data_IF_437009103796
#
_entry.id   IF_437009103796
#
_cell.length_a   1.000
_cell.length_b   1.000
_cell.length_c   1.000
_cell.angle_alpha   90.00
_cell.angle_beta   90.00
_cell.angle_gamma   90.00
#
_symmetry.space_group_name_H-M   'P 1'
#
loop_
_entity.id
_entity.type
_entity.pdbx_description
1 polymer ?
#
# COMPACT_ATOMS: atom_id res chain seq x y z
N UNK A 1 60.14 -29.05 -0.41
CA UNK A 1 58.63 -28.85 -0.79
C UNK A 1 58.60 -27.02 -1.11
N UNK A 2 58.94 -27.23 -2.65
CA UNK A 2 58.94 -25.29 -2.72
C UNK A 2 57.40 -25.14 -3.07
N UNK A 3 57.19 -24.20 -2.45
CA UNK A 3 55.64 -23.40 -2.64
C UNK A 3 56.11 -22.48 -3.32
N UNK A 4 56.01 -22.88 -5.00
CA UNK A 4 55.97 -21.45 -5.91
C UNK A 4 54.30 -21.00 -6.07
N UNK A 5 54.57 -19.71 -5.14
CA UNK A 5 53.10 -18.98 -5.17
C UNK A 5 53.05 -18.68 -6.90
N UNK A 6 52.54 -19.14 -7.36
CA UNK A 6 52.35 -18.20 -9.21
C UNK A 6 51.32 -17.44 -9.22
N UNK A 7 52.50 -16.03 -9.41
CA UNK A 7 51.97 -14.62 -8.83
C UNK A 7 50.18 -14.17 -9.56
N UNK A 8 50.04 -15.09 -10.77
CA UNK A 8 48.69 -15.04 -11.87
C UNK A 8 47.73 -15.72 -11.00
N UNK A 9 47.83 -16.56 -9.93
CA UNK A 9 46.22 -16.96 -9.30
C UNK A 9 45.61 -16.12 -8.37
N UNK A 10 46.17 -14.91 -8.05
CA UNK A 10 45.59 -14.20 -7.74
C UNK A 10 44.06 -13.50 -9.01
N UNK A 11 44.70 -13.16 -9.78
CA UNK A 11 43.76 -13.02 -10.98
C UNK A 11 43.12 -13.96 -11.38
N UNK A 12 43.64 -15.37 -11.64
CA UNK A 12 42.19 -15.81 -12.02
C UNK A 12 41.50 -16.37 -11.37
N UNK A 13 41.71 -16.51 -9.59
CA UNK A 13 40.91 -16.71 -8.79
C UNK A 13 39.43 -15.96 -8.69
N UNK A 14 39.96 -14.56 -8.86
CA UNK A 14 38.95 -13.55 -9.16
C UNK A 14 37.99 -13.50 -10.10
N UNK A 15 38.46 -14.20 -11.08
CA UNK A 15 37.78 -14.35 -12.77
C UNK A 15 36.90 -15.23 -12.45
N UNK A 16 37.57 -16.09 -11.66
CA UNK A 16 36.61 -17.87 -11.40
C UNK A 16 35.06 -17.18 -11.06
N UNK A 17 35.29 -16.37 -9.65
CA UNK A 17 34.86 -16.17 -8.83
C UNK A 17 33.62 -15.38 -9.34
N UNK A 18 34.05 -14.75 -9.56
CA UNK A 18 33.16 -13.55 -10.71
C UNK A 18 32.30 -14.54 -11.41
N UNK A 19 32.65 -15.06 -12.16
CA UNK A 19 31.62 -15.89 -13.01
C UNK A 19 30.52 -17.28 -12.24
N UNK A 20 31.47 -17.58 -11.65
CA UNK A 20 30.66 -18.66 -10.79
C UNK A 20 29.99 -18.07 -10.40
N UNK A 21 29.70 -16.61 -9.53
CA UNK A 21 28.75 -15.80 -8.99
C UNK A 21 27.64 -15.49 -9.48
N UNK A 22 27.85 -15.32 -11.06
CA UNK A 22 27.53 -15.50 -12.24
C UNK A 22 26.25 -16.18 -12.68
N UNK A 23 27.04 -17.25 -13.25
CA UNK A 23 26.28 -19.08 -13.05
C UNK A 23 25.30 -19.05 -12.12
N UNK A 24 25.78 -18.95 -11.21
CA UNK A 24 24.39 -19.39 -10.12
C UNK A 24 23.66 -18.85 -9.77
N UNK A 25 23.81 -17.21 -9.77
CA UNK A 25 22.61 -16.32 -9.84
C UNK A 25 22.02 -16.49 -10.57
N UNK A 26 22.47 -16.65 -12.28
CA UNK A 26 21.16 -16.35 -13.36
C UNK A 26 20.23 -18.01 -12.77
N UNK A 27 21.25 -18.99 -12.34
CA UNK A 27 20.39 -20.24 -12.20
C UNK A 27 19.32 -19.87 -11.10
N UNK A 28 19.59 -19.13 -9.86
CA UNK A 28 18.91 -19.04 -8.87
C UNK A 28 18.01 -18.02 -8.84
N UNK A 29 17.64 -17.04 -9.67
CA UNK A 29 16.84 -15.94 -10.62
C UNK A 29 15.60 -16.57 -11.35
N UNK A 30 16.41 -17.50 -12.17
CA UNK A 30 15.01 -18.51 -12.68
C UNK A 30 14.45 -19.21 -12.01
N UNK A 31 15.11 -20.40 -11.03
CA UNK A 31 14.77 -21.38 -10.13
C UNK A 31 13.90 -19.93 -9.72
N UNK A 32 13.91 -19.32 -8.75
CA UNK A 32 13.16 -18.10 -7.58
C UNK A 32 11.50 -18.04 -8.47
N UNK A 33 11.61 -17.26 -9.85
CA UNK A 33 10.31 -17.47 -10.63
C UNK A 33 9.83 -18.66 -11.02
N UNK A 34 10.17 -19.50 -10.85
CA UNK A 34 9.44 -20.83 -11.23
C UNK A 34 8.83 -21.32 -10.15
N UNK A 35 9.87 -21.23 -9.28
CA UNK A 35 9.43 -21.82 -8.18
C UNK A 35 8.05 -20.95 -7.36
N UNK A 36 8.21 -19.45 -7.45
CA UNK A 36 7.20 -18.58 -7.60
C UNK A 36 5.93 -19.09 -8.14
N UNK A 37 5.56 -19.37 -9.40
CA UNK A 37 4.84 -19.56 -10.53
C UNK A 37 4.05 -21.12 -9.77
N UNK A 38 5.24 -21.65 -9.85
CA UNK A 38 4.47 -23.32 -9.44
C UNK A 38 3.68 -23.30 -8.16
N UNK A 39 4.53 -22.53 -6.96
CA UNK A 39 3.46 -22.82 -5.73
C UNK A 39 1.79 -21.52 -5.76
N UNK A 40 1.67 -20.86 -6.94
CA UNK A 40 0.75 -19.70 -6.97
C UNK A 40 1.25 -18.99 -5.46
N UNK A 41 3.03 -18.26 -5.48
CA UNK A 41 3.43 -17.05 -4.97
C UNK A 41 3.50 -15.99 -5.63
N UNK A 42 2.71 -14.83 -5.15
CA UNK A 42 3.20 -13.47 -6.06
C UNK A 42 4.65 -13.40 -5.67
N UNK A 43 5.53 -12.42 -6.36
CA UNK A 43 6.58 -12.66 -6.62
C UNK A 43 7.15 -11.97 -5.75
N UNK A 44 8.59 -12.14 -5.31
CA UNK A 44 9.17 -11.51 -4.09
C UNK A 44 9.25 -10.20 -3.94
N UNK A 45 9.35 -9.13 -4.80
CA UNK A 45 9.19 -7.83 -5.16
C UNK A 45 7.56 -7.50 -4.99
N UNK A 46 7.02 -8.28 -5.40
CA UNK A 46 5.36 -7.72 -5.02
C UNK A 46 5.10 -7.94 -3.69
N UNK A 47 5.47 -9.04 -2.91
CA UNK A 47 5.67 -9.03 -1.47
C UNK A 47 6.50 -8.04 -0.59
N UNK A 48 7.28 -7.50 -1.33
CA UNK A 48 8.33 -6.21 -0.52
C UNK A 48 7.37 -5.25 -0.62
N UNK A 49 7.04 -4.64 -1.77
CA UNK A 49 6.21 -3.12 -2.49
C UNK A 49 4.78 -3.63 -1.61
N UNK A 50 4.29 -4.52 -1.13
CA UNK A 50 2.76 -5.47 -0.29
C UNK A 50 3.38 -4.62 1.20
N UNK A 51 4.49 -4.84 1.68
CA UNK A 51 4.98 -4.78 3.20
C UNK A 51 5.43 -3.20 2.68
N UNK A 52 6.17 -2.70 2.13
CA UNK A 52 6.62 -1.26 2.32
C UNK A 52 5.41 -0.05 2.02
N UNK A 53 4.03 -0.54 1.24
CA UNK A 53 2.86 0.36 1.16
C UNK A 53 2.44 -0.29 2.42
N UNK A 54 2.22 -1.04 2.93
CA UNK A 54 1.15 -1.43 4.36
C UNK A 54 2.52 -0.47 5.41
N UNK A 55 3.46 -0.54 5.74
CA UNK A 55 4.54 0.26 6.35
C UNK A 55 4.32 1.72 6.28
N UNK A 56 4.29 2.34 5.21
CA UNK A 56 3.75 3.76 5.13
C UNK A 56 2.70 3.66 5.63
N UNK A 57 1.75 3.49 5.13
CA UNK A 57 0.61 3.23 5.89
C UNK A 57 0.21 3.58 7.02
N UNK A 58 1.04 2.13 8.05
CA UNK A 58 0.86 2.45 9.37
C UNK A 58 1.57 3.55 10.11
N UNK A 59 2.65 3.80 8.94
CA UNK A 59 3.45 4.91 9.81
C UNK A 59 2.67 6.53 9.85
N UNK A 60 1.82 6.50 8.77
CA UNK A 60 1.12 8.02 8.50
C UNK A 60 -0.17 7.65 9.07
N UNK A 61 -0.52 6.36 9.57
CA UNK A 61 -1.98 6.33 10.68
C UNK A 61 -1.48 6.57 12.44
N UNK A 62 0.14 6.50 12.67
CA UNK A 62 0.29 7.12 14.11
C UNK A 62 -0.15 8.69 14.55
N UNK A 63 0.09 9.04 15.51
CA UNK A 63 -0.55 10.45 16.04
C UNK A 63 0.87 11.13 15.70
N UNK A 64 0.87 12.33 15.41
CA UNK A 64 1.80 13.12 14.83
C UNK A 64 2.97 13.37 16.36
N UNK A 65 2.56 13.05 17.75
CA UNK A 65 3.39 12.89 18.65
C UNK A 65 4.73 11.60 18.58
N UNK A 66 4.20 10.97 17.52
CA UNK A 66 5.30 9.50 17.64
C UNK A 66 6.45 10.02 16.52
N UNK A 67 7.60 9.50 17.19
CA UNK A 67 8.77 9.78 16.46
C UNK A 67 9.18 9.48 15.25
N UNK A 68 8.24 8.45 14.88
CA UNK A 68 8.56 7.65 13.24
C UNK A 68 7.28 8.73 12.34
N UNK A 69 5.97 9.01 12.83
CA UNK A 69 5.50 10.07 11.81
C UNK A 69 6.29 11.24 12.09
N UNK A 70 6.75 12.13 13.03
CA UNK A 70 7.29 13.12 13.15
C UNK A 70 8.66 13.08 12.44
N UNK A 71 9.37 12.14 11.86
CA UNK A 71 10.67 12.26 10.85
C UNK A 71 9.85 11.85 9.68
N UNK A 72 8.99 11.15 9.58
CA UNK A 72 8.75 10.71 7.87
C UNK A 72 8.25 12.40 7.41
N UNK A 73 7.16 12.95 8.10
CA UNK A 73 7.30 14.62 7.35
C UNK A 73 8.10 15.13 7.05
N UNK A 74 9.54 15.07 7.74
CA UNK A 74 10.95 15.59 7.68
C UNK A 74 11.56 15.26 6.52
N UNK A 75 11.29 13.88 6.32
CA UNK A 75 12.48 13.85 5.35
C UNK A 75 12.49 13.96 3.90
N UNK A 76 11.61 15.03 3.99
CA UNK A 76 11.59 15.21 2.56
C UNK A 76 12.67 16.53 2.49
N UNK A 77 13.28 16.80 3.50
CA UNK A 77 14.37 18.19 3.37
C UNK A 77 15.86 17.89 2.79
N UNK A 78 16.31 16.61 3.64
CA UNK A 78 17.66 16.41 3.85
C UNK A 78 18.04 14.94 3.51
N UNK A 79 18.96 14.70 2.36
CA UNK A 79 19.66 13.74 2.35
C UNK A 79 20.30 13.46 0.66
N UNK A 80 21.12 13.94 0.48
CA UNK A 80 21.70 13.27 -1.23
C UNK A 80 23.02 12.03 -1.41
N UNK A 81 23.27 11.51 -0.23
CA UNK A 81 24.05 10.25 0.58
C UNK A 81 23.88 9.51 1.71
N UNK A 82 23.71 8.39 1.75
CA UNK A 82 23.46 6.93 2.00
C UNK A 82 22.38 7.33 2.45
N UNK A 83 21.47 7.15 1.49
CA UNK A 83 19.90 6.43 1.56
C UNK A 83 19.36 5.62 2.36
N UNK A 84 18.74 5.64 3.33
CA UNK A 84 17.95 4.53 4.01
C UNK A 84 17.17 3.74 3.31
N UNK A 85 16.60 2.62 4.15
CA UNK A 85 15.81 1.53 3.19
C UNK A 85 14.60 2.15 3.51
N UNK A 86 14.22 2.83 4.48
CA UNK A 86 12.63 3.67 4.95
C UNK A 86 12.90 5.04 3.70
N UNK A 87 13.79 5.78 3.75
CA UNK A 87 14.24 6.95 2.78
C UNK A 87 14.08 6.98 1.85
N UNK A 88 14.18 5.41 0.63
CA UNK A 88 14.23 4.75 -0.48
C UNK A 88 12.31 4.69 -0.63
N UNK A 89 11.59 3.80 0.30
CA UNK A 89 10.37 3.97 0.58
C UNK A 89 9.43 5.18 0.22
N UNK A 90 9.91 6.10 1.19
CA UNK A 90 9.36 7.47 1.32
C UNK A 90 9.58 8.12 -0.32
N UNK A 91 10.80 7.93 -0.93
CA UNK A 91 10.91 8.25 -2.27
C UNK A 91 9.82 7.87 -3.13
N UNK A 92 9.76 6.44 -3.27
CA UNK A 92 8.95 5.75 -3.98
C UNK A 92 7.26 6.38 -4.01
N UNK A 93 6.82 6.36 -2.59
CA UNK A 93 5.58 6.08 -2.30
C UNK A 93 5.74 7.83 -1.76
N UNK A 94 6.16 9.08 -2.24
CA UNK A 94 5.89 10.50 -1.59
C UNK A 94 4.87 10.93 -2.70
N UNK A 95 4.32 10.75 -4.03
CA UNK A 95 3.06 10.93 -4.65
C UNK A 95 1.64 10.69 -4.04
N UNK A 96 2.09 9.56 -3.41
CA UNK A 96 0.15 9.56 -2.62
C UNK A 96 0.16 10.34 -1.67
N UNK A 97 -0.98 10.98 -1.76
CA UNK A 97 -1.57 11.80 -0.74
C UNK A 97 -2.23 10.98 0.66
N UNK A 98 -0.84 10.86 1.27
CA UNK A 98 -1.38 10.40 2.55
C UNK A 98 -2.04 11.18 3.84
N UNK A 99 -2.61 12.49 3.68
CA UNK A 99 -3.67 13.10 4.44
C UNK A 99 -5.21 12.78 3.78
N UNK A 100 -5.27 12.47 2.79
CA UNK A 100 -6.48 11.91 2.18
C UNK A 100 -6.92 10.22 2.78
N UNK A 101 -6.27 9.97 3.21
CA UNK A 101 -6.21 8.69 3.84
C UNK A 101 -7.66 8.38 5.00
N UNK A 102 -8.66 7.63 4.68
CA UNK A 102 -9.75 7.50 5.79
C UNK A 102 -9.51 7.18 6.63
N UNK A 103 -9.94 7.80 8.28
CA UNK A 103 -9.75 7.09 9.18
C UNK A 103 -10.81 6.33 9.71
N UNK A 104 -10.52 4.93 10.04
CA UNK A 104 -11.60 4.25 10.13
C UNK A 104 -11.69 4.53 11.88
N UNK A 105 -12.88 4.77 12.20
CA UNK A 105 -13.11 4.65 13.41
C UNK A 105 -13.46 3.62 14.12
N UNK A 106 -12.92 2.57 14.99
CA UNK A 106 -13.34 1.51 15.67
C UNK A 106 -14.80 1.98 15.98
N UNK A 107 -15.42 1.63 15.60
CA UNK A 107 -17.05 1.89 15.95
C UNK A 107 -17.24 0.67 17.06
N UNK A 108 -17.58 0.93 18.32
CA UNK A 108 -17.50 0.28 19.29
C UNK A 108 -18.53 -0.01 19.74
N UNK A 109 -19.54 -0.66 19.11
CA UNK A 109 -21.32 -1.07 19.52
C UNK A 109 -20.63 -1.77 21.19
N UNK A 110 -21.49 -1.45 21.66
CA UNK A 110 -21.81 -2.43 23.03
C UNK A 110 -22.49 -3.78 22.38
N UNK A 111 -22.33 -4.56 22.85
CA UNK A 111 -22.39 -5.91 22.60
C UNK A 111 -24.22 -6.39 22.61
N UNK A 112 -24.51 -5.56 23.40
CA UNK A 112 -26.35 -5.57 23.75
C UNK A 112 -26.90 -4.51 24.01
N UNK A 113 -26.57 -3.50 22.88
CA UNK A 113 -27.21 -2.24 22.64
C UNK A 113 -28.69 -2.50 22.10
N UNK A 114 -29.33 -1.46 22.61
CA UNK A 114 -30.81 -1.30 22.26
C UNK A 114 -30.54 -0.77 20.51
N UNK A 115 -30.74 -1.35 19.25
CA UNK A 115 -30.67 -1.21 18.18
C UNK A 115 -31.87 -0.36 17.57
N UNK A 116 -31.33 0.56 16.61
CA UNK A 116 -32.58 1.07 16.08
C UNK A 116 -33.48 0.57 15.37
N UNK A 117 -34.82 0.75 15.80
CA UNK A 117 -36.34 0.53 14.74
C UNK A 117 -35.76 1.14 13.99
N UNK A 118 -35.71 0.50 12.22
CA UNK A 118 -36.19 1.19 11.15
C UNK A 118 -37.35 1.36 10.40
N UNK A 119 -38.06 2.30 10.57
CA UNK A 119 -39.14 2.36 9.21
C UNK A 119 -38.78 3.01 8.28
N UNK A 120 -38.91 2.05 7.50
CA UNK A 120 -39.01 2.33 6.08
C UNK A 120 -39.86 3.04 5.40
N UNK A 121 -39.48 4.13 4.88
CA UNK A 121 -40.17 4.90 4.31
C UNK A 121 -39.64 5.38 2.52
N UNK A 122 -40.11 4.58 1.98
CA UNK A 122 -39.95 4.27 0.31
C UNK A 122 -40.50 5.58 -0.02
N UNK A 123 -39.25 6.39 -0.54
CA UNK A 123 -39.26 8.02 -1.35
C UNK A 123 -38.23 8.17 -2.54
N UNK A 124 -38.74 7.89 -3.53
CA UNK A 124 -37.93 7.76 -4.74
C UNK A 124 -37.63 9.05 -4.90
N UNK A 125 -36.31 9.69 -5.04
CA UNK A 125 -35.93 10.94 -5.42
C UNK A 125 -35.33 11.15 -6.80
N UNK A 126 -36.49 11.74 -7.46
CA UNK A 126 -36.34 12.32 -8.84
C UNK A 126 -34.80 13.18 -9.16
N UNK A 127 -34.05 12.57 -9.85
CA UNK A 127 -32.83 13.26 -10.71
C UNK A 127 -32.91 14.00 -11.44
N UNK A 128 -32.62 15.55 -11.00
CA UNK A 128 -32.72 16.55 -11.77
C UNK A 128 -31.32 16.50 -13.02
N UNK A 129 -31.34 16.77 -14.34
CA UNK A 129 -29.97 16.78 -14.90
C UNK A 129 -29.29 18.09 -15.16
N UNK A 130 -28.00 17.75 -14.13
CA UNK A 130 -27.53 18.71 -14.57
C UNK A 130 -25.53 18.30 -15.16
N UNK A 131 -25.65 19.56 -16.04
CA UNK A 131 -23.80 18.24 -16.63
C UNK A 131 -22.66 18.23 -15.87
N UNK A 132 -22.72 17.54 -14.43
CA UNK A 132 -21.45 17.24 -13.37
C UNK A 132 -21.11 15.92 -13.96
N UNK A 133 -19.59 15.81 -14.25
CA UNK A 133 -19.66 13.96 -14.25
C UNK A 133 -19.23 13.59 -12.14
N UNK A 134 -20.10 12.72 -12.12
CA UNK A 134 -20.21 12.46 -11.15
C UNK A 134 -19.36 10.99 -10.90
N UNK A 135 -18.15 10.73 -10.46
CA UNK A 135 -17.52 9.19 -10.20
C UNK A 135 -17.62 8.75 -8.68
N UNK A 136 -18.47 7.36 -8.35
CA UNK A 136 -18.55 6.90 -7.28
C UNK A 136 -18.12 5.93 -7.38
N UNK A 137 -17.25 5.72 -6.14
CA UNK A 137 -16.68 4.42 -5.73
C UNK A 137 -17.03 3.55 -4.71
N UNK A 138 -17.85 2.34 -4.70
CA UNK A 138 -18.27 1.36 -3.57
C UNK A 138 -17.16 0.62 -3.26
N UNK A 139 -17.24 0.31 -2.15
CA UNK A 139 -16.98 -1.52 -1.23
C UNK A 139 -17.56 -1.72 -0.55
N UNK A 140 -17.70 -3.30 -0.57
CA UNK A 140 -18.81 -3.81 0.53
C UNK A 140 -18.13 -4.84 0.42
N UNK A 141 -18.06 -5.06 2.34
CA UNK A 141 -17.48 -6.04 3.29
C UNK A 141 -18.56 -6.82 4.24
N UNK A 142 -18.60 -8.33 3.79
CA UNK A 142 -19.45 -9.00 5.22
C UNK A 142 -19.26 -9.56 5.89
N UNK A 143 -19.21 -9.90 6.87
CA UNK A 143 -18.93 -10.35 8.57
C UNK A 143 -20.08 -10.49 9.23
N UNK A 144 -20.09 -11.55 10.04
CA UNK A 144 -21.38 -12.04 10.57
C UNK A 144 -22.92 -12.01 10.38
N UNK A 145 -23.04 -12.06 9.05
CA UNK A 145 -24.41 -11.74 8.48
C UNK A 145 -24.68 -10.55 7.83
N UNK A 146 -24.06 -9.08 8.82
CA UNK A 146 -23.94 -7.78 8.28
C UNK A 146 -23.12 -7.26 7.22
N UNK A 147 -23.72 -6.74 5.80
CA UNK A 147 -22.99 -6.10 5.34
C UNK A 147 -22.53 -4.96 5.22
N UNK A 148 -21.30 -4.08 5.59
CA UNK A 148 -20.79 -2.94 5.39
C UNK A 148 -20.87 -2.63 4.01
N UNK A 149 -21.42 -1.48 3.73
CA UNK A 149 -21.44 -0.51 2.21
C UNK A 149 -20.33 0.73 2.80
N UNK A 150 -19.56 0.96 2.19
CA UNK A 150 -18.67 2.16 2.38
C UNK A 150 -18.64 2.51 0.20
N UNK A 151 -18.58 4.18 0.69
CA UNK A 151 -18.29 4.41 -0.87
C UNK A 151 -17.94 6.11 -0.69
N UNK A 152 -17.47 6.46 -1.85
CA UNK A 152 -16.71 7.94 -2.69
C UNK A 152 -17.29 8.38 -3.29
N UNK A 153 -17.83 9.63 -3.05
CA UNK A 153 -18.77 10.33 -4.42
C UNK A 153 -17.44 11.29 -4.77
N UNK A 154 -17.55 11.60 -5.57
CA UNK A 154 -16.54 12.75 -5.98
C UNK A 154 -17.08 13.79 -7.69
N UNK A 155 -17.78 14.71 -7.14
CA UNK A 155 -18.70 15.37 -8.10
C UNK A 155 -17.86 16.60 -8.73
N UNK A 156 -16.85 16.08 -9.97
CA UNK A 156 -16.54 17.13 -11.05
C UNK A 156 -17.14 18.25 -11.45
N UNK A 157 -17.04 19.69 -10.58
CA UNK A 157 -17.75 20.82 -11.47
C UNK A 157 -16.15 21.26 -12.20
N UNK A 158 -16.58 21.40 -13.41
CA UNK A 158 -16.13 22.00 -14.66
C UNK A 158 -14.56 22.99 -14.37
N UNK A 159 -13.70 22.44 -15.01
CA UNK A 159 -12.19 22.72 -15.11
C UNK A 159 -11.63 22.97 -13.61
N UNK A 160 -10.83 22.10 -13.47
CA UNK A 160 -9.35 22.60 -12.43
C UNK A 160 -9.52 22.35 -11.01
N UNK A 161 -10.42 22.19 -10.25
CA UNK A 161 -10.43 22.00 -9.28
C UNK A 161 -10.66 19.92 -8.80
N UNK A 162 -9.64 19.64 -7.71
CA UNK A 162 -9.30 18.45 -7.76
C UNK A 162 -10.51 18.08 -6.60
N UNK A 163 -11.57 17.76 -6.98
CA UNK A 163 -12.95 17.97 -5.63
C UNK A 163 -12.59 17.14 -4.37
N UNK A 164 -12.85 17.35 -3.53
CA UNK A 164 -12.74 16.65 -1.85
C UNK A 164 -14.22 15.57 -2.42
N UNK A 165 -13.67 14.57 -1.90
CA UNK A 165 -14.40 12.99 -2.06
C UNK A 165 -15.13 13.52 -1.13
N UNK A 166 -16.96 13.09 -0.81
CA UNK A 166 -17.28 13.12 0.16
C UNK A 166 -17.42 11.73 0.25
N UNK A 167 -17.69 11.32 1.47
CA UNK A 167 -17.75 9.49 1.75
C UNK A 167 -18.69 9.21 2.60
N UNK A 168 -19.50 8.30 2.52
CA UNK A 168 -20.83 7.47 3.23
C UNK A 168 -20.44 6.48 3.72
N UNK A 169 -20.57 6.07 4.89
CA UNK A 169 -20.65 4.47 4.98
C UNK A 169 -22.24 3.92 5.52
N UNK A 170 -22.69 2.69 5.20
CA UNK A 170 -23.50 2.52 6.04
C UNK A 170 -23.28 0.75 6.48
N UNK A 171 -24.54 0.25 7.19
CA UNK A 171 -24.12 -1.40 7.41
C UNK A 171 -26.00 -1.68 7.37
N UNK A 172 -26.12 -2.68 6.06
CA UNK A 172 -27.09 -3.27 5.82
C UNK A 172 -26.92 -4.97 6.56
N UNK A 173 -28.00 -5.21 7.08
CA UNK A 173 -28.18 -6.68 8.13
C UNK A 173 -29.45 -7.39 8.70
N UNK A 174 -30.14 -8.74 8.64
CA UNK A 174 -30.64 -8.63 9.28
C UNK A 174 -30.93 -8.73 10.97
#
# INVERSE_FOLDING_TARGET
MHRYKDKLMGPINRVQRVSAKAIVGTFLTVAASVAEAEAHIPTAKERFWRKAVKMWTDIHTLPETNPLRRMTSKMRKFRNAHRSPLFQVAEALKDIPMERIETINPLTLLPRGERLQVKISEEETTVLETTSTVRVAVSSSVRGGMVGVGGAVQKRPGLQADPKPEHFSFTLGL
#
